data_IF_109218123972
#
_entry.id   IF_109218123972
#
_cell.length_a   1.000
_cell.length_b   1.000
_cell.length_c   1.000
_cell.angle_alpha   90.00
_cell.angle_beta   90.00
_cell.angle_gamma   90.00
#
_symmetry.space_group_name_H-M   'P 1'
#
loop_
_entity.id
_entity.type
_entity.pdbx_description
1 polymer ?
#
# COMPACT_ATOMS: atom_id res chain seq x y z
N UNK A 1 -0.61 -15.87 14.80
CA UNK A 1 -0.71 -15.11 16.52
C UNK A 1 -1.16 -13.97 15.75
N UNK A 2 -2.21 -13.36 16.90
CA UNK A 2 -2.77 -12.16 16.54
C UNK A 2 -2.10 -11.14 17.60
N UNK A 3 -2.23 -10.18 17.27
CA UNK A 3 -1.18 -9.38 18.10
C UNK A 3 -2.01 -7.68 17.89
N UNK A 4 -2.19 -7.03 18.45
CA UNK A 4 -2.55 -5.80 18.93
C UNK A 4 -2.05 -4.63 19.35
N UNK A 5 -2.21 -2.99 18.54
CA UNK A 5 -1.87 -2.18 19.50
C UNK A 5 -2.57 -1.04 19.72
N UNK A 6 -3.00 0.03 20.67
CA UNK A 6 -3.71 1.60 20.37
C UNK A 6 -2.37 2.39 19.65
N UNK A 7 -2.81 2.90 18.65
CA UNK A 7 -2.53 3.75 17.70
C UNK A 7 -1.32 3.63 16.29
N UNK A 8 -1.02 3.52 15.48
CA UNK A 8 -0.13 3.22 14.67
C UNK A 8 1.14 3.57 14.40
N UNK A 9 1.51 4.36 15.27
CA UNK A 9 2.79 4.52 15.38
C UNK A 9 3.76 4.37 16.68
N UNK A 10 2.97 3.06 17.24
CA UNK A 10 3.29 2.28 18.33
C UNK A 10 3.83 0.99 17.83
N UNK A 11 5.11 0.89 18.27
CA UNK A 11 5.85 -0.43 17.84
C UNK A 11 5.59 -1.70 18.66
N UNK A 12 5.12 -1.38 20.05
CA UNK A 12 4.91 -2.57 20.89
C UNK A 12 3.71 -3.23 20.80
N UNK A 13 3.68 -4.60 20.62
CA UNK A 13 2.63 -5.22 20.26
C UNK A 13 2.40 -5.89 21.32
N UNK A 14 0.84 -6.04 22.19
CA UNK A 14 0.48 -6.71 22.64
C UNK A 14 -0.70 -8.49 21.84
N UNK A 15 -0.07 -9.98 22.32
CA UNK A 15 -0.48 -10.84 21.82
C UNK A 15 -1.80 -11.01 22.64
N UNK A 16 -2.55 -11.14 21.58
CA UNK A 16 -4.13 -11.63 21.93
C UNK A 16 -4.06 -13.01 22.57
N UNK A 17 -5.01 -13.21 23.44
CA UNK A 17 -4.80 -15.22 23.64
C UNK A 17 -5.89 -15.62 22.49
N UNK A 18 -5.71 -16.45 22.26
CA UNK A 18 -6.28 -17.58 21.02
C UNK A 18 -7.54 -18.74 21.70
N UNK A 19 -8.16 -18.64 21.06
CA UNK A 19 -9.26 -19.76 21.00
C UNK A 19 -9.53 -20.39 20.41
N UNK A 20 -8.68 -20.55 18.85
CA UNK A 20 -8.66 -21.44 18.05
C UNK A 20 -7.49 -20.95 16.54
N UNK A 21 -8.01 -20.63 15.35
CA UNK A 21 -6.82 -20.40 14.55
C UNK A 21 -6.72 -18.68 14.78
N UNK A 22 -5.91 -18.14 13.95
CA UNK A 22 -5.74 -16.61 13.95
C UNK A 22 -6.82 -16.14 12.58
N UNK A 23 -7.05 -16.53 11.99
CA UNK A 23 -8.64 -16.03 11.35
C UNK A 23 -9.66 -16.11 12.41
N UNK A 24 -9.93 -17.02 13.37
CA UNK A 24 -10.84 -17.09 14.38
C UNK A 24 -10.98 -15.93 15.35
N UNK A 25 -9.74 -16.16 15.76
CA UNK A 25 -9.47 -15.10 17.00
C UNK A 25 -9.90 -13.18 16.13
N UNK A 26 -8.85 -13.04 15.34
CA UNK A 26 -9.57 -12.19 14.58
C UNK A 26 -10.74 -11.40 14.37
N UNK A 27 -11.37 -12.45 13.82
CA UNK A 27 -12.98 -13.17 13.36
C UNK A 27 -13.90 -12.43 14.95
N UNK A 28 -13.07 -12.87 15.66
CA UNK A 28 -13.91 -12.77 17.34
C UNK A 28 -13.67 -11.07 17.77
N UNK A 29 -12.51 -10.53 17.68
CA UNK A 29 -11.65 -9.52 17.73
C UNK A 29 -12.36 -8.27 17.22
N UNK A 30 -12.73 -8.50 15.56
CA UNK A 30 -13.27 -7.61 14.81
C UNK A 30 -14.75 -7.57 15.09
N UNK A 31 -15.78 -8.42 15.66
CA UNK A 31 -16.98 -8.30 15.85
C UNK A 31 -17.37 -7.61 17.48
N UNK A 32 -16.34 -8.21 18.56
CA UNK A 32 -16.45 -7.53 19.67
C UNK A 32 -16.29 -6.49 20.04
N UNK A 33 -14.91 -5.72 19.15
CA UNK A 33 -14.08 -4.46 19.75
C UNK A 33 -14.17 -3.54 18.31
N UNK A 34 -15.79 -3.18 18.24
CA UNK A 34 -15.72 -2.20 16.91
C UNK A 34 -15.78 -0.83 18.04
N UNK A 35 -15.25 -0.30 17.39
CA UNK A 35 -14.95 1.55 17.69
C UNK A 35 -16.14 2.26 17.20
N UNK A 36 -16.76 3.29 17.75
CA UNK A 36 -18.00 4.22 17.33
C UNK A 36 -17.10 5.07 17.56
N UNK A 37 -17.33 6.06 16.86
CA UNK A 37 -16.64 7.64 16.34
C UNK A 37 -18.18 8.00 15.51
N UNK A 38 -18.28 9.84 16.93
CA UNK A 38 -19.53 10.29 16.82
C UNK A 38 -19.21 11.69 15.87
N UNK A 39 -20.34 12.51 15.46
CA UNK A 39 -20.10 13.65 14.44
C UNK A 39 -19.26 13.75 13.45
N UNK A 40 -18.97 12.73 12.84
CA UNK A 40 -18.07 12.32 10.95
C UNK A 40 -19.08 12.96 10.46
N UNK A 41 -18.77 13.79 9.25
CA UNK A 41 -19.05 14.42 7.85
C UNK A 41 -18.77 13.52 6.98
N UNK A 42 -19.94 13.24 5.60
CA UNK A 42 -18.92 12.86 4.82
C UNK A 42 -18.57 13.91 3.63
N UNK A 43 -17.15 13.68 2.98
CA UNK A 43 -16.51 14.42 1.97
C UNK A 43 -17.11 14.11 0.83
N UNK A 44 -17.63 15.30 -0.09
CA UNK A 44 -18.47 15.27 -1.16
C UNK A 44 -17.29 14.61 -2.50
N UNK A 45 -16.02 15.40 -2.33
CA UNK A 45 -14.89 14.63 -3.08
C UNK A 45 -14.09 13.06 -2.77
N UNK A 46 -14.64 12.58 -1.60
CA UNK A 46 -14.10 11.48 -1.53
C UNK A 46 -13.03 11.33 -0.41
N UNK A 47 -12.65 12.47 0.22
CA UNK A 47 -11.72 12.65 0.93
C UNK A 47 -11.92 11.94 2.65
N UNK A 48 -10.79 11.68 3.31
CA UNK A 48 -10.80 11.00 4.47
C UNK A 48 -11.78 11.79 5.29
N UNK A 49 -12.81 11.50 5.62
CA UNK A 49 -14.02 12.19 6.77
C UNK A 49 -13.23 12.00 8.26
N UNK A 50 -11.85 11.58 8.56
CA UNK A 50 -11.88 11.40 9.91
C UNK A 50 -10.68 11.91 10.15
N UNK A 51 -10.16 12.48 11.03
CA UNK A 51 -8.57 13.59 10.96
C UNK A 51 -7.53 12.43 11.75
N UNK A 52 -6.37 12.09 10.91
CA UNK A 52 -5.55 11.58 11.27
C UNK A 52 -4.93 11.11 12.79
N UNK A 53 -5.15 12.41 13.38
CA UNK A 53 -4.82 12.30 14.94
C UNK A 53 -5.79 11.05 15.56
N UNK A 54 -6.61 10.55 14.89
CA UNK A 54 -7.77 9.95 16.19
C UNK A 54 -7.14 8.22 15.45
N UNK A 55 -6.47 8.23 14.15
CA UNK A 55 -6.05 6.88 13.38
C UNK A 55 -4.66 6.61 14.15
N UNK A 56 -3.51 7.94 14.78
CA UNK A 56 -2.20 7.61 14.95
C UNK A 56 -2.66 7.70 16.68
N UNK A 57 -3.69 7.74 17.93
CA UNK A 57 -3.72 7.92 18.88
C UNK A 57 -5.15 7.18 19.09
N UNK A 58 -5.96 7.17 18.86
CA UNK A 58 -6.92 5.90 19.69
C UNK A 58 -7.25 5.52 18.54
N UNK A 59 -7.43 4.54 17.90
CA UNK A 59 -7.86 3.23 16.77
C UNK A 59 -6.67 2.20 17.50
N UNK A 60 -7.57 1.15 17.43
CA UNK A 60 -6.86 -0.20 17.57
C UNK A 60 -6.41 -0.78 16.31
N UNK A 61 -4.94 -0.90 16.19
CA UNK A 61 -4.31 -1.83 14.93
C UNK A 61 -4.09 -3.03 15.51
N UNK A 62 -3.84 -4.40 14.44
CA UNK A 62 -3.51 -5.80 14.68
C UNK A 62 -2.54 -5.86 13.41
N UNK A 63 -1.84 -6.86 14.24
CA UNK A 63 -0.68 -7.52 13.27
C UNK A 63 -1.32 -9.16 13.34
N UNK A 64 -1.13 -9.85 11.63
CA UNK A 64 -1.34 -11.06 11.76
C UNK A 64 -0.29 -12.00 11.38
N UNK A 65 0.48 -12.84 12.50
CA UNK A 65 1.70 -13.41 11.93
C UNK A 65 2.75 -13.97 12.73
N UNK A 66 3.86 -13.74 13.34
CA UNK A 66 4.62 -14.07 14.17
C UNK A 66 5.95 -12.73 14.26
N UNK A 67 6.69 -12.17 15.46
CA UNK A 67 7.75 -11.75 15.53
C UNK A 67 8.69 -12.25 16.28
N UNK A 68 9.24 -11.78 16.35
CA UNK A 68 10.97 -11.61 17.14
C UNK A 68 10.60 -10.79 18.58
N UNK A 69 10.36 -11.31 19.64
CA UNK A 69 10.33 -10.59 20.35
C UNK A 69 8.95 -9.67 20.23
N UNK A 70 8.92 -8.35 20.39
CA UNK A 70 8.06 -7.43 20.98
C UNK A 70 8.14 -6.35 20.20
N UNK A 71 8.68 -6.06 19.36
CA UNK A 71 8.97 -5.44 18.41
C UNK A 71 8.43 -5.56 16.93
N UNK A 72 8.01 -4.84 16.19
CA UNK A 72 7.65 -4.89 14.99
C UNK A 72 8.20 -4.58 13.80
N UNK A 73 9.04 -4.79 12.64
CA UNK A 73 9.76 -4.61 11.52
C UNK A 73 10.04 -5.43 10.80
N UNK A 74 10.42 -5.54 9.41
CA UNK A 74 10.56 -6.31 8.20
C UNK A 74 11.01 -7.73 8.66
N UNK A 75 12.43 -6.56 9.69
CA UNK A 75 13.60 -8.00 9.84
C UNK A 75 13.51 -8.86 11.04
N UNK A 76 12.48 -8.54 11.73
CA UNK A 76 11.62 -9.19 13.19
C UNK A 76 10.26 -10.15 12.69
N UNK A 77 10.11 -9.83 12.10
CA UNK A 77 8.79 -10.54 11.17
C UNK A 77 9.02 -11.75 10.72
N UNK A 78 8.63 -12.74 11.39
CA UNK A 78 9.02 -14.26 10.79
C UNK A 78 7.89 -14.77 10.34
N UNK A 79 6.99 -14.65 10.10
CA UNK A 79 5.96 -14.78 9.13
C UNK A 79 4.45 -13.67 9.03
N UNK A 80 3.19 -13.77 8.25
CA UNK A 80 2.45 -12.85 7.97
C UNK A 80 1.32 -14.53 8.19
N UNK A 81 -0.14 -14.61 8.67
CA UNK A 81 -0.66 -15.44 8.90
C UNK A 81 -1.89 -15.25 8.37
N UNK A 82 -2.50 -14.22 8.07
CA UNK A 82 -3.62 -14.17 7.66
C UNK A 82 -2.72 -12.73 6.36
N UNK A 83 -3.81 -12.88 5.00
CA UNK A 83 -4.10 -11.86 4.02
C UNK A 83 -4.92 -10.93 3.99
N UNK A 84 -4.47 -9.54 4.21
CA UNK A 84 -4.81 -8.60 4.33
C UNK A 84 -5.45 -7.50 3.14
N UNK A 85 -6.15 -7.22 2.48
CA UNK A 85 -6.78 -6.41 1.19
C UNK A 85 -7.32 -5.05 1.84
N UNK A 86 -6.63 -3.95 0.98
CA UNK A 86 -7.46 -2.37 1.70
C UNK A 86 -7.88 -1.78 0.29
N UNK A 87 -9.32 -2.16 -0.01
CA UNK A 87 -10.05 -1.47 -1.13
C UNK A 87 -10.48 -0.14 -1.00
N UNK A 88 -9.44 0.69 -1.74
CA UNK A 88 -10.10 2.29 -1.20
C UNK A 88 -10.13 2.97 -3.22
N UNK A 89 -10.65 3.90 -3.36
CA UNK A 89 -10.94 4.70 -4.72
C UNK A 89 -9.91 5.63 -4.96
N UNK A 90 -9.28 5.17 -6.23
CA UNK A 90 -8.55 5.56 -6.99
C UNK A 90 -8.74 7.13 -6.61
N UNK A 91 -6.93 7.98 -6.68
CA UNK A 91 -7.61 9.75 -6.77
C UNK A 91 -7.42 10.22 -8.00
N UNK A 92 -8.41 10.81 -8.51
CA UNK A 92 -8.16 11.31 -9.79
C UNK A 92 -7.61 12.63 -9.26
N UNK A 93 -6.25 13.11 -10.22
CA UNK A 93 -5.44 14.09 -10.16
C UNK A 93 -5.26 14.99 -11.30
N UNK A 94 -5.89 15.95 -11.02
CA UNK A 94 -5.73 16.81 -12.70
C UNK A 94 -4.90 17.81 -11.51
N UNK A 95 -4.12 18.89 -12.66
CA UNK A 95 -2.94 19.74 -12.30
C UNK A 95 -4.00 21.12 -11.62
N UNK A 96 -5.06 21.27 -12.18
CA UNK A 96 -6.40 22.39 -11.71
C UNK A 96 -7.07 22.27 -11.31
N UNK A 97 -7.38 20.94 -10.33
CA UNK A 97 -8.47 20.82 -9.76
C UNK A 97 -7.92 20.14 -7.86
N UNK A 98 -8.53 19.96 -7.57
CA UNK A 98 -8.25 19.54 -6.62
C UNK A 98 -7.97 18.19 -6.62
N UNK A 99 -7.55 17.21 -5.15
CA UNK A 99 -7.82 15.72 -5.50
C UNK A 99 -8.86 15.30 -5.11
N UNK A 100 -9.73 14.77 -5.92
CA UNK A 100 -10.95 13.93 -5.86
C UNK A 100 -11.27 13.02 -6.31
N UNK A 101 -11.42 11.61 -5.49
CA UNK A 101 -11.56 10.11 -5.02
C UNK A 101 -12.38 10.04 -6.40
N UNK A 102 -12.00 8.58 -7.17
CA UNK A 102 -13.10 7.90 -7.58
C UNK A 102 -14.72 7.48 -7.29
N UNK A 103 -15.61 7.40 -7.56
CA UNK A 103 -17.14 6.70 -7.14
C UNK A 103 -16.75 5.45 -6.83
N UNK A 104 -16.62 4.49 -5.70
CA UNK A 104 -16.76 3.43 -5.07
C UNK A 104 -18.12 3.27 -4.15
N UNK A 105 -19.15 3.21 -4.61
CA UNK A 105 -20.45 2.19 -4.02
C UNK A 105 -20.20 1.05 -3.17
N UNK A 106 -20.14 1.31 -1.63
CA UNK A 106 -19.60 0.32 -0.80
C UNK A 106 -21.01 -0.76 -1.02
N UNK A 107 -21.95 -0.73 -1.19
CA UNK A 107 -23.27 -2.05 -1.63
C UNK A 107 -22.73 -2.77 -2.42
N UNK A 108 -22.57 -2.03 -4.28
CA UNK A 108 -22.11 -2.76 -4.89
C UNK A 108 -20.75 -3.69 -4.80
N UNK A 109 -19.77 -3.08 -4.07
CA UNK A 109 -18.45 -3.35 -3.97
C UNK A 109 -18.31 -4.81 -3.05
N UNK A 110 -19.87 -4.75 -1.42
CA UNK A 110 -19.87 -5.58 -0.89
C UNK A 110 -20.14 -6.83 -1.83
N UNK A 111 -21.03 -6.31 -2.48
CA UNK A 111 -22.03 -7.42 -3.42
C UNK A 111 -20.90 -8.32 -4.14
N UNK A 112 -19.86 -7.42 -4.94
CA UNK A 112 -18.91 -7.79 -5.78
C UNK A 112 -18.03 -8.93 -5.10
N UNK A 113 -17.55 -8.33 -3.73
CA UNK A 113 -16.60 -9.04 -2.68
C UNK A 113 -17.31 -10.52 -2.46
N UNK A 114 -18.08 -10.81 -1.84
CA UNK A 114 -19.23 -11.90 -1.70
C UNK A 114 -19.18 -12.83 -2.88
N UNK A 115 -19.69 -12.64 -3.66
CA UNK A 115 -19.36 -12.97 -5.46
C UNK A 115 -18.09 -13.82 -5.82
N UNK A 116 -17.09 -13.24 -5.52
CA UNK A 116 -15.63 -13.15 -5.65
C UNK A 116 -15.42 -14.77 -4.85
N UNK A 117 -15.40 -14.15 -3.30
CA UNK A 117 -14.61 -14.69 -2.37
C UNK A 117 -15.85 -16.35 -1.54
N UNK A 118 -16.77 -16.23 -2.43
CA UNK A 118 -18.18 -17.28 -1.92
C UNK A 118 -17.31 -18.97 -1.55
N UNK A 119 -16.34 -19.19 -1.67
CA UNK A 119 -15.73 -20.57 -1.38
C UNK A 119 -14.56 -20.20 -0.91
N UNK A 120 -14.68 -19.08 -0.46
CA UNK A 120 -13.20 -18.59 0.59
C UNK A 120 -13.45 -18.25 2.30
N UNK A 121 -12.81 -18.46 3.26
CA UNK A 121 -13.19 -18.11 4.12
C UNK A 121 -12.21 -16.20 4.16
N UNK A 122 -13.45 -15.49 4.76
CA UNK A 122 -13.04 -14.03 4.48
C UNK A 122 -13.85 -13.06 6.10
N UNK A 123 -13.01 -12.08 6.07
CA UNK A 123 -14.13 -10.96 7.16
C UNK A 123 -13.36 -9.99 6.12
N UNK A 124 -14.64 -9.19 6.08
CA UNK A 124 -14.55 -7.93 5.30
C UNK A 124 -15.19 -7.16 6.35
N UNK A 125 -15.16 -5.61 6.72
CA UNK A 125 -15.54 -4.71 7.14
C UNK A 125 -15.41 -3.46 6.59
N UNK A 126 -15.70 -2.24 6.51
CA UNK A 126 -15.74 -0.78 6.15
C UNK A 126 -14.85 -0.19 7.57
N UNK A 127 -13.71 0.39 6.62
CA UNK A 127 -12.22 1.08 7.68
C UNK A 127 -12.81 2.40 7.85
N UNK A 128 -12.32 2.98 8.92
CA UNK A 128 -12.42 4.10 9.38
C UNK A 128 -13.00 5.38 8.96
N UNK A 129 -12.42 5.41 7.23
CA UNK A 129 -12.56 6.67 6.09
C UNK A 129 -13.57 5.82 5.40
N UNK A 130 -14.21 5.14 5.64
CA UNK A 130 -15.25 4.64 4.93
C UNK A 130 -16.52 5.10 4.30
N UNK A 131 -17.21 5.76 3.26
CA UNK A 131 -18.12 6.54 3.19
C UNK A 131 -18.85 5.62 2.15
N UNK A 132 -20.40 5.87 1.85
CA UNK A 132 -21.25 4.98 0.91
C UNK A 132 -20.99 5.18 -0.58
N UNK A 133 -20.29 5.81 -0.85
CA UNK A 133 -19.88 6.44 -2.25
C UNK A 133 -18.71 6.54 -2.43
N UNK A 134 -17.55 6.12 -1.10
CA UNK A 134 -16.44 6.51 -1.78
C UNK A 134 -15.85 4.80 -0.72
N UNK A 135 -15.98 3.99 -0.97
CA UNK A 135 -16.12 3.30 -0.19
C UNK A 135 -14.65 2.61 0.19
N UNK A 136 -13.70 2.86 1.73
CA UNK A 136 -12.88 2.00 2.45
C UNK A 136 -12.68 0.65 3.00
N UNK A 137 -12.13 -0.22 2.00
CA UNK A 137 -13.47 -1.91 2.86
C UNK A 137 -11.99 -2.35 2.81
N UNK A 138 -11.79 -3.23 4.10
CA UNK A 138 -10.44 -4.04 4.41
C UNK A 138 -11.22 -5.47 4.33
N UNK A 139 -10.20 -6.17 3.61
CA UNK A 139 -10.74 -7.66 3.29
C UNK A 139 -9.71 -8.64 4.03
N UNK A 140 -9.83 -9.32 4.59
CA UNK A 140 -9.00 -10.41 5.49
C UNK A 140 -9.28 -12.00 5.21
N UNK A 141 -8.25 -12.59 4.31
CA UNK A 141 -8.16 -13.99 4.23
C UNK A 141 -8.01 -15.03 4.64
N UNK A 142 -7.87 -16.21 4.92
CA UNK A 142 -7.11 -17.48 5.89
C UNK A 142 -5.83 -18.00 4.60
N UNK A 143 -4.73 -17.97 4.65
CA UNK A 143 -4.13 -18.73 3.57
C UNK A 143 -3.91 -20.23 4.45
N UNK A 144 -3.49 -20.67 3.31
CA UNK A 144 -3.58 -22.51 4.07
C UNK A 144 -2.34 -22.33 4.95
N UNK A 145 -1.27 -21.76 4.53
CA UNK A 145 -0.13 -21.49 6.02
C UNK A 145 0.36 -20.42 6.26
N UNK A 146 0.89 -20.14 6.77
CA UNK A 146 1.63 -18.78 7.46
C UNK A 146 2.30 -18.39 6.28
N UNK A 147 2.61 -17.31 5.65
CA UNK A 147 3.38 -17.24 4.59
C UNK A 147 4.83 -15.93 5.14
N UNK A 148 5.69 -16.46 4.20
CA UNK A 148 7.09 -15.78 4.22
C UNK A 148 6.83 -14.30 3.53
N UNK A 149 7.69 -13.26 3.86
CA UNK A 149 7.59 -12.03 3.04
C UNK A 149 7.24 -11.82 1.50
N UNK A 150 7.93 -12.84 0.76
CA UNK A 150 7.32 -12.99 -0.87
C UNK A 150 6.66 -13.87 -0.94
N UNK A 151 6.08 -14.69 -0.78
CA UNK A 151 4.47 -15.54 -0.27
C UNK A 151 3.54 -13.70 -0.79
N UNK A 152 3.92 -13.22 0.40
CA UNK A 152 3.16 -12.13 0.71
C UNK A 152 2.71 -11.33 0.46
N UNK A 153 3.70 -10.89 -0.70
CA UNK A 153 3.96 -9.81 -1.65
C UNK A 153 3.39 -10.50 -3.41
N UNK A 154 3.84 -12.14 -3.23
CA UNK A 154 3.28 -12.59 -4.75
C UNK A 154 1.63 -12.80 -4.72
N UNK A 155 1.44 -13.70 -3.36
CA UNK A 155 -0.39 -13.28 -3.30
C UNK A 155 -1.12 -12.51 -3.16
N UNK A 156 -0.50 -11.08 -2.83
CA UNK A 156 -1.23 -10.33 -2.54
C UNK A 156 -0.89 -9.39 -4.17
N UNK A 157 -0.18 -9.79 -4.92
CA UNK A 157 -0.43 -9.15 -6.74
C UNK A 157 -1.04 -9.92 -7.01
N UNK A 158 -1.30 -11.32 -7.15
CA UNK A 158 -2.25 -12.35 -7.79
C UNK A 158 -3.40 -11.87 -7.42
N UNK A 159 -4.20 -11.29 -6.49
CA UNK A 159 -5.32 -10.82 -6.10
C UNK A 159 -5.41 -9.89 -6.72
N UNK A 160 -4.95 -8.96 -6.66
CA UNK A 160 -5.13 -8.06 -7.38
C UNK A 160 -5.20 -7.58 -9.08
N UNK A 161 -4.22 -9.16 -9.82
CA UNK A 161 -5.06 -9.00 -10.64
C UNK A 161 -6.21 -10.02 -11.01
N UNK A 162 -6.38 -10.60 -9.84
CA UNK A 162 -7.60 -11.39 -10.14
C UNK A 162 -9.02 -10.59 -9.81
N UNK A 163 -8.61 -9.51 -8.99
CA UNK A 163 -9.70 -8.30 -8.65
C UNK A 163 -9.62 -7.76 -9.62
N UNK A 164 -9.15 -7.59 -10.79
CA UNK A 164 -9.38 -6.26 -11.89
C UNK A 164 -10.11 -5.15 -11.55
N UNK A 165 -11.48 -5.03 -11.48
CA UNK A 165 -12.71 -4.60 -11.40
C UNK A 165 -12.26 -3.64 -9.80
N UNK A 166 -11.83 -4.19 -9.40
CA UNK A 166 -12.38 -3.79 -7.78
C UNK A 166 -10.36 -3.09 -7.15
N UNK A 167 -10.63 -1.95 -6.90
CA UNK A 167 -9.52 -1.40 -6.44
C UNK A 167 -9.06 -1.40 -5.27
N UNK A 168 -7.62 -2.36 -5.38
CA UNK A 168 -6.87 -3.14 -4.01
C UNK A 168 -5.67 -1.94 -4.00
N UNK A 169 -5.20 -1.59 -3.34
CA UNK A 169 -4.21 -1.00 -2.64
C UNK A 169 -3.28 -2.01 -3.01
N UNK A 170 -1.92 -1.22 -3.80
CA UNK A 170 -0.66 -2.15 -3.74
C UNK A 170 -0.15 -2.29 -2.66
N UNK A 171 0.36 -1.95 -1.78
CA UNK A 171 0.64 -1.56 -0.41
C UNK A 171 -0.28 -2.38 0.67
N UNK A 172 -1.24 -3.16 0.54
CA UNK A 172 -1.89 -4.48 0.63
C UNK A 172 -0.90 -5.70 1.42
N UNK A 173 0.42 -5.59 0.59
CA UNK A 173 1.26 -6.71 0.49
C UNK A 173 2.71 -6.38 1.42
N UNK A 174 2.18 -5.15 1.86
CA UNK A 174 3.57 -4.50 3.03
C UNK A 174 3.54 -5.48 4.34
N UNK A 175 4.48 -6.56 4.11
CA UNK A 175 4.34 -8.18 5.07
C UNK A 175 4.40 -7.29 6.67
N UNK A 176 5.23 -6.26 7.35
CA UNK A 176 4.87 -6.38 8.68
C UNK A 176 4.30 -5.45 8.89
N UNK A 177 2.87 -4.83 7.96
CA UNK A 177 2.23 -3.70 8.15
C UNK A 177 1.09 -3.82 9.13
N UNK A 178 0.71 -3.05 9.71
CA UNK A 178 -0.42 -2.56 10.75
C UNK A 178 -1.40 -2.28 10.28
N UNK A 179 -2.56 -3.33 10.28
CA UNK A 179 -3.61 -3.13 9.97
C UNK A 179 -4.98 -2.58 11.10
N UNK A 180 -5.86 -1.13 10.46
CA UNK A 180 -6.84 -0.92 11.49
C UNK A 180 -7.69 -2.10 12.18
N UNK A 181 -8.39 -2.17 12.90
CA UNK A 181 -9.46 -2.66 13.16
C UNK A 181 -10.56 -1.88 12.82
N UNK A 182 -11.75 -3.08 13.10
CA UNK A 182 -13.52 -2.07 12.68
C UNK A 182 -13.53 -0.65 13.40
N UNK A 183 -13.85 0.21 12.75
CA UNK A 183 -14.12 1.33 13.38
C UNK A 183 -15.30 2.10 12.69
N UNK A 184 -16.73 1.89 13.47
CA UNK A 184 -17.58 2.68 12.76
C UNK A 184 -17.92 4.52 13.36
N UNK A 185 -17.32 4.87 11.71
CA UNK A 185 -17.52 6.61 11.71
C UNK A 185 -18.84 6.95 11.50
N UNK A 186 -20.22 6.28 11.54
CA UNK A 186 -21.28 6.32 11.78
C UNK A 186 -21.89 6.86 10.50
N UNK A 187 -20.63 6.71 9.04
CA UNK A 187 -21.30 7.11 8.07
C UNK A 187 -22.20 5.96 7.03
N UNK A 188 -22.39 4.71 7.25
CA UNK A 188 -23.09 3.72 6.76
C UNK A 188 -24.49 3.43 8.11
N UNK A 189 -25.65 3.50 7.95
CA UNK A 189 -26.53 3.26 8.28
C UNK A 189 -26.69 1.63 8.74
N UNK A 190 -26.04 0.64 8.39
CA UNK A 190 -25.92 -0.96 8.93
C UNK A 190 -24.61 -1.00 8.94
N UNK A 191 -23.44 -0.60 9.72
CA UNK A 191 -22.18 -0.77 9.94
C UNK A 191 -21.91 -2.06 10.11
N UNK A 192 -21.05 -3.46 9.71
CA UNK A 192 -21.50 -4.28 10.24
C UNK A 192 -19.72 -5.07 9.57
N UNK A 193 -19.29 -5.78 10.48
CA UNK A 193 -18.28 -6.68 10.30
C UNK A 193 -19.08 -7.85 9.48
N UNK A 194 -18.69 -8.42 8.27
CA UNK A 194 -19.02 -9.35 7.73
C UNK A 194 -18.24 -10.70 7.62
N UNK A 195 -18.55 -11.97 8.21
CA UNK A 195 -17.71 -12.79 8.39
C UNK A 195 -18.23 -14.29 7.60
N UNK A 196 -17.08 -14.73 6.50
CA UNK A 196 -17.60 -16.33 6.11
C UNK A 196 -16.76 -17.12 6.57
N UNK A 197 -17.26 -18.20 7.53
CA UNK A 197 -16.38 -19.28 7.76
C UNK A 197 -16.21 -20.28 6.95
N UNK A 198 -17.48 -20.61 6.06
CA UNK A 198 -17.64 -21.69 5.39
C UNK A 198 -16.86 -21.19 3.97
N UNK A 199 -15.66 -21.95 4.05
CA UNK A 199 -14.91 -21.83 2.96
C UNK A 199 -13.78 -22.79 3.15
N UNK A 200 -13.01 -22.73 1.77
CA UNK A 200 -11.42 -22.74 1.62
C UNK A 200 -10.19 -21.99 2.32
N UNK A 201 -8.96 -22.36 2.56
CA UNK A 201 -8.42 -21.37 2.94
C UNK A 201 -7.61 -20.89 1.60
N UNK A 202 -7.41 -19.81 1.23
CA UNK A 202 -6.52 -19.53 0.29
C UNK A 202 -5.28 -20.26 -0.03
N UNK A 203 -5.43 -20.67 -0.81
CA UNK A 203 -3.99 -21.61 -1.92
C UNK A 203 -2.50 -20.59 -1.84
N UNK A 204 -1.68 -20.75 -0.97
CA UNK A 204 -0.44 -20.22 -1.18
C UNK A 204 0.48 -20.66 -2.20
N UNK A 205 0.98 -20.28 -3.20
CA UNK A 205 1.66 -20.66 -4.20
C UNK A 205 3.36 -19.90 -3.67
N UNK A 206 3.90 -20.90 -3.29
CA UNK A 206 5.62 -20.69 -3.47
C UNK A 206 6.22 -20.02 -4.65
N UNK A 207 6.12 -18.65 -4.61
CA UNK A 207 7.08 -18.26 -5.78
C UNK A 207 7.94 -19.44 -6.32
N UNK A 208 7.52 -19.61 -7.28
CA UNK A 208 8.93 -20.23 -8.21
C UNK A 208 10.35 -19.81 -7.72
N UNK A 209 10.87 -20.18 -7.23
CA UNK A 209 12.30 -19.29 -7.03
C UNK A 209 12.91 -18.73 -8.79
N UNK A 210 12.48 -18.04 -9.54
CA UNK A 210 12.67 -17.84 -10.74
C UNK A 210 14.19 -17.96 -10.47
N UNK A 211 15.24 -18.69 -10.86
CA UNK A 211 16.55 -18.65 -10.76
C UNK A 211 17.08 -17.41 -10.95
N UNK A 212 17.53 -16.99 -9.92
CA UNK A 212 18.48 -15.35 -10.41
C UNK A 212 18.65 -15.85 -11.56
N UNK A 213 18.57 -15.21 -12.73
CA UNK A 213 19.17 -15.42 -13.90
C UNK A 213 20.49 -14.12 -13.55
N UNK A 214 21.70 -14.81 -13.35
CA UNK A 214 22.76 -14.04 -13.00
C UNK A 214 23.49 -13.95 -14.34
N UNK A 215 23.02 -12.44 -15.21
CA UNK A 215 23.45 -11.92 -15.97
C UNK A 215 25.34 -11.98 -15.79
N UNK A 216 25.89 -12.41 -15.63
CA UNK A 216 27.25 -12.30 -16.25
C UNK A 216 27.61 -11.70 -17.21
N UNK A 217 27.54 -10.48 -17.69
CA UNK A 217 27.75 -9.75 -18.70
C UNK A 217 28.89 -9.32 -18.41
N UNK A 218 30.30 -9.62 -18.77
CA UNK A 218 31.48 -9.25 -18.70
C UNK A 218 31.27 -8.00 -19.70
N UNK A 219 31.06 -6.60 -19.07
CA UNK A 219 30.89 -5.61 -19.45
C UNK A 219 32.41 -4.75 -19.68
N UNK A 220 33.64 -5.63 -19.65
CA UNK A 220 35.02 -5.03 -19.92
C UNK A 220 34.87 -5.03 -21.56
N UNK A 221 34.08 -5.91 -22.49
CA UNK A 221 34.22 -5.95 -23.95
C UNK A 221 33.33 -4.98 -24.51
N UNK A 222 32.30 -3.78 -23.78
CA UNK A 222 31.73 -3.05 -24.45
C UNK A 222 32.68 -1.60 -24.89
N UNK A 223 34.17 -1.80 -24.46
CA UNK A 223 35.05 -0.77 -25.33
C UNK A 223 34.60 0.78 -25.02
N UNK A 224 35.40 1.22 -23.84
CA UNK A 224 36.01 2.54 -24.20
C UNK A 224 35.92 3.37 -22.58
N UNK A 225 36.70 3.53 -21.74
CA UNK A 225 36.93 4.23 -20.65
C UNK A 225 35.63 3.71 -19.83
N UNK A 226 36.28 3.86 -18.76
CA UNK A 226 35.26 3.11 -16.98
C UNK A 226 34.10 4.21 -16.92
N UNK A 227 34.11 4.95 -18.30
CA UNK A 227 32.44 5.74 -18.40
C UNK A 227 31.12 5.31 -18.42
N UNK A 228 30.61 5.16 -17.26
CA UNK A 228 29.10 4.68 -16.98
C UNK A 228 28.15 5.87 -17.05
N UNK A 229 27.00 5.71 -18.42
CA UNK A 229 26.51 6.60 -18.42
C UNK A 229 25.66 7.58 -17.29
N UNK A 230 24.91 8.64 -17.48
CA UNK A 230 24.14 8.90 -16.29
C UNK A 230 22.82 8.29 -15.93
N UNK A 231 21.95 7.51 -16.70
CA UNK A 231 20.89 6.89 -16.41
C UNK A 231 21.31 6.10 -15.62
N UNK A 232 22.58 4.95 -16.17
CA UNK A 232 22.57 3.50 -15.44
C UNK A 232 23.11 4.25 -14.22
N UNK A 233 24.03 4.73 -13.93
CA UNK A 233 24.21 5.67 -12.28
C UNK A 233 22.86 5.93 -11.79
N UNK A 234 22.18 6.58 -12.20
CA UNK A 234 20.85 6.46 -11.51
C UNK A 234 19.94 5.54 -11.35
N UNK A 235 19.92 4.30 -11.94
CA UNK A 235 19.45 3.32 -11.59
C UNK A 235 20.41 2.27 -10.42
N UNK A 236 21.76 2.27 -10.20
CA UNK A 236 22.21 2.04 -9.49
C UNK A 236 22.11 2.80 -8.07
N UNK A 237 22.12 3.83 -8.20
CA UNK A 237 22.08 4.88 -7.08
C UNK A 237 20.35 4.47 -6.44
N UNK A 238 19.49 4.34 -7.17
CA UNK A 238 18.01 3.70 -6.47
C UNK A 238 18.14 3.06 -5.81
N UNK A 239 18.69 1.76 -6.42
CA UNK A 239 19.12 0.66 -5.34
C UNK A 239 19.71 0.41 -4.80
N UNK A 240 20.54 1.56 -4.79
CA UNK A 240 21.28 1.69 -2.89
C UNK A 240 20.89 2.21 -1.69
N UNK A 241 19.41 2.59 -2.47
CA UNK A 241 18.52 3.27 -0.84
C UNK A 241 18.99 4.60 -1.03
N UNK A 242 17.80 5.38 -0.52
CA UNK A 242 17.86 7.22 -0.61
C UNK A 242 17.44 7.19 0.76
N UNK A 243 18.53 8.07 1.32
CA UNK A 243 18.57 8.36 2.37
C UNK A 243 17.84 9.80 2.55
N UNK A 244 17.23 10.12 4.09
CA UNK A 244 16.47 11.36 4.45
C UNK A 244 17.11 12.41 4.03
N UNK A 245 18.04 12.71 3.76
CA UNK A 245 18.84 14.18 3.74
C UNK A 245 19.08 14.10 1.80
N UNK A 246 18.83 13.15 0.89
CA UNK A 246 19.41 13.10 -0.36
C UNK A 246 17.98 13.14 -0.76
N UNK A 247 16.77 13.17 -0.67
CA UNK A 247 15.23 12.78 -1.52
C UNK A 247 15.32 14.08 -2.43
N UNK A 248 15.49 15.16 -1.97
CA UNK A 248 14.66 16.41 -3.11
C UNK A 248 16.06 16.13 -3.81
N UNK A 249 17.28 16.46 -3.53
CA UNK A 249 18.24 16.41 -4.66
C UNK A 249 18.17 14.83 -5.34
N UNK A 250 17.91 13.77 -4.90
CA UNK A 250 18.18 12.70 -5.36
C UNK A 250 16.85 12.78 -6.70
N UNK A 251 15.79 13.42 -6.14
CA UNK A 251 14.40 13.27 -7.46
C UNK A 251 15.04 14.19 -8.38
N UNK A 252 15.31 15.27 -8.12
CA UNK A 252 15.83 16.64 -9.30
C UNK A 252 16.38 16.35 -10.05
N UNK A 253 17.61 15.11 -9.21
CA UNK A 253 18.56 14.65 -10.69
C UNK A 253 18.09 13.79 -11.07
N UNK A 254 17.10 12.80 -10.71
CA UNK A 254 16.66 11.70 -11.47
C UNK A 254 15.67 12.37 -12.67
N UNK A 255 14.92 13.04 -12.18
CA UNK A 255 13.69 13.55 -13.14
C UNK A 255 14.32 14.54 -14.30
N UNK A 256 15.77 15.52 -13.94
CA UNK A 256 16.22 15.66 -15.03
C UNK A 256 17.13 14.69 -16.25
N UNK A 257 17.47 13.94 -15.40
CA UNK A 257 18.22 12.90 -16.01
C UNK A 257 17.65 12.09 -17.13
N UNK A 258 16.28 11.63 -17.02
CA UNK A 258 15.71 10.93 -17.72
C UNK A 258 14.96 11.88 -18.54
N UNK A 259 14.25 12.94 -18.21
CA UNK A 259 14.11 14.36 -19.35
C UNK A 259 15.34 14.63 -20.53
N UNK A 260 16.21 14.47 -20.00
CA UNK A 260 17.33 14.53 -20.51
C UNK A 260 17.71 13.14 -21.66
N UNK A 261 17.32 12.43 -21.14
CA UNK A 261 17.16 10.98 -21.98
C UNK A 261 16.46 11.07 -22.85
N UNK A 262 15.58 11.94 -22.76
CA UNK A 262 13.76 11.96 -23.76
C UNK A 262 12.98 10.42 -23.62
N UNK A 263 12.94 10.59 -22.03
CA UNK A 263 12.17 9.67 -21.63
C UNK A 263 10.81 10.36 -21.31
N UNK A 264 9.72 9.60 -21.83
CA UNK A 264 8.49 10.50 -21.92
C UNK A 264 7.66 11.38 -20.58
N UNK A 265 7.56 12.13 -20.24
CA UNK A 265 7.23 12.98 -19.24
C UNK A 265 6.14 12.47 -17.58
N UNK A 266 5.32 11.95 -18.77
CA UNK A 266 4.51 11.01 -17.97
C UNK A 266 4.99 9.46 -17.67
N UNK A 267 5.86 8.93 -18.17
CA UNK A 267 6.89 7.89 -17.75
C UNK A 267 7.42 8.19 -16.70
N UNK A 268 8.31 9.74 -16.54
CA UNK A 268 9.23 10.26 -15.72
C UNK A 268 9.00 10.42 -14.23
N UNK A 269 7.09 10.50 -14.14
CA UNK A 269 6.40 10.90 -13.31
C UNK A 269 6.26 9.63 -12.45
N UNK A 270 5.80 8.93 -12.73
CA UNK A 270 5.25 7.36 -12.50
C UNK A 270 6.75 6.57 -11.88
N UNK A 271 7.68 6.67 -12.52
CA UNK A 271 9.18 6.10 -11.85
C UNK A 271 9.42 6.90 -11.32
N UNK A 272 9.50 8.26 -10.48
CA UNK A 272 9.85 8.74 -9.70
C UNK A 272 9.21 8.53 -8.29
N UNK A 273 7.72 8.51 -8.50
CA UNK A 273 6.34 7.98 -7.52
C UNK A 273 6.81 6.68 -7.08
N UNK A 274 7.48 5.78 -8.32
CA UNK A 274 7.80 4.57 -8.00
C UNK A 274 8.96 4.25 -6.88
N UNK A 275 10.09 4.94 -7.53
CA UNK A 275 11.11 4.99 -6.49
C UNK A 275 10.81 6.03 -5.17
N UNK A 276 9.97 6.56 -4.85
CA UNK A 276 10.02 7.36 -3.79
C UNK A 276 9.12 6.55 -3.04
N UNK A 277 8.05 6.03 -3.55
CA UNK A 277 7.21 4.74 -2.50
C UNK A 277 8.11 3.41 -1.99
N UNK A 278 8.69 2.89 -2.89
CA UNK A 278 9.81 1.68 -2.76
C UNK A 278 11.16 1.53 -2.03
N UNK A 279 11.95 2.90 -2.59
CA UNK A 279 13.19 3.12 -2.51
C UNK A 279 13.57 4.05 -1.56
N UNK A 280 13.08 5.08 -1.30
CA UNK A 280 13.50 6.20 -0.53
C UNK A 280 12.55 6.07 0.92
N UNK A 281 13.41 6.33 2.27
CA UNK A 281 13.11 6.21 3.37
C UNK A 281 13.37 7.68 4.32
N UNK A 282 12.07 8.27 4.96
CA UNK A 282 11.08 8.08 4.91
C UNK A 282 10.46 8.59 3.13
N UNK A 283 9.48 7.93 2.50
CA UNK A 283 8.98 8.75 1.04
C UNK A 283 8.85 10.12 1.34
N UNK A 284 8.96 10.68 0.30
CA UNK A 284 8.55 12.54 0.17
C UNK A 284 6.93 12.24 0.20
N UNK A 285 6.19 13.52 0.91
CA UNK A 285 4.79 13.17 0.55
C UNK A 285 4.53 13.67 -0.97
N UNK A 286 3.71 13.21 -1.34
CA UNK A 286 3.02 13.35 -2.80
C UNK A 286 3.73 15.01 -3.53
N UNK A 287 2.89 15.84 -2.58
CA UNK A 287 2.73 17.27 -2.77
C UNK A 287 4.42 17.63 -2.64
N UNK A 288 5.87 17.33 -1.89
CA UNK A 288 6.86 17.82 -2.19
C UNK A 288 7.32 16.82 -3.12
N UNK A 289 6.88 15.84 -3.52
CA UNK A 289 7.76 14.62 -4.66
C UNK A 289 7.07 15.65 -6.20
N UNK A 290 6.20 16.35 -6.21
CA UNK A 290 5.49 16.93 -7.37
C UNK A 290 6.01 17.99 -7.31
N UNK A 291 6.24 18.79 -6.33
CA UNK A 291 7.18 20.58 -6.10
C UNK A 291 8.24 20.44 -6.71
N UNK A 292 9.24 19.20 -6.83
CA UNK A 292 10.37 19.01 -6.51
C UNK A 292 10.23 18.97 -8.39
N UNK A 293 9.12 17.93 -8.92
CA UNK A 293 9.27 17.94 -10.35
C UNK A 293 9.06 19.32 -11.63
N UNK A 294 7.69 19.47 -10.66
CA UNK A 294 7.55 20.74 -11.03
C UNK A 294 8.75 21.91 -11.66
N UNK A 295 9.73 22.06 -10.26
CA UNK A 295 10.51 22.72 -10.37
C UNK A 295 11.80 22.56 -11.42
N UNK A 296 11.98 21.14 -11.57
CA UNK A 296 12.60 20.82 -12.60
C UNK A 296 11.67 20.89 -14.15
N UNK A 297 10.71 20.88 -14.43
CA UNK A 297 10.01 21.05 -15.42
C UNK A 297 9.71 22.43 -16.02
N UNK A 298 9.42 22.94 -15.65
CA UNK A 298 9.57 25.15 -15.47
C UNK A 298 11.22 25.25 -15.70
N UNK A 299 12.00 24.59 -14.88
CA UNK A 299 13.45 25.09 -15.62
C UNK A 299 13.96 24.46 -17.25
N UNK A 300 13.79 23.15 -17.16
CA UNK A 300 14.00 22.41 -18.46
C UNK A 300 13.11 22.88 -19.79
N UNK A 301 11.58 23.94 -19.74
CA UNK A 301 11.01 24.28 -20.52
C UNK A 301 11.67 25.63 -21.23
N UNK A 302 12.01 26.64 -20.24
CA UNK A 302 13.24 27.83 -19.98
C UNK A 302 14.13 27.45 -20.73
N UNK A 303 14.80 26.42 -20.73
CA UNK A 303 16.35 25.76 -21.36
C UNK A 303 15.79 25.55 -23.26
N UNK A 304 14.78 24.77 -23.05
CA UNK A 304 14.74 24.14 -24.41
C UNK A 304 13.77 25.00 -25.19
N UNK A 305 13.02 26.38 -24.96
CA UNK A 305 12.34 27.44 -25.50
C UNK A 305 10.86 26.84 -25.95
N UNK A 306 10.10 26.14 -25.48
CA UNK A 306 9.15 25.01 -25.77
C UNK A 306 8.38 24.90 -24.52
N UNK A 307 7.04 25.41 -24.55
CA UNK A 307 6.33 25.15 -23.72
C UNK A 307 5.69 23.53 -24.06
N UNK A 308 5.81 22.85 -23.00
CA UNK A 308 5.76 21.41 -23.20
C UNK A 308 4.08 21.61 -22.35
N UNK A 309 3.34 21.22 -24.03
CA UNK A 309 1.92 21.71 -23.29
C UNK A 309 1.39 20.40 -22.36
N UNK A 310 0.33 20.89 -22.03
CA UNK A 310 -1.22 20.99 -20.59
C UNK A 310 -1.00 18.70 -20.89
#
# INVERSE_FOLDING_TARGET
>A
MIYTTKGVKNNQLTECHSNGSDFETLAYLCKNNIQHLEGVQAQNNGDKPVPDEIKLNDCIYFFSGKIKGNKRSDSETINKSLITLDIEPRAIISQDSPIVYDYLNFEETIKQLKQELKGFKYIIYPTINSQPNHARIRVILEPEHSMTKEETTTITQRLIDHFKYIPIDPSSGNFSRLMGMPVDNGLHDNYKVIVNRDGAKVPVIRPQQQEKTTFTVDYSQLGGSGYIGKVPRLLQEVYSGIGQGKRNNFFTKAFGTLLTAKVDPEYCIMICQDWNERFTQPPLSDKELASVMDSVLTREERKRGVVMNE
#
